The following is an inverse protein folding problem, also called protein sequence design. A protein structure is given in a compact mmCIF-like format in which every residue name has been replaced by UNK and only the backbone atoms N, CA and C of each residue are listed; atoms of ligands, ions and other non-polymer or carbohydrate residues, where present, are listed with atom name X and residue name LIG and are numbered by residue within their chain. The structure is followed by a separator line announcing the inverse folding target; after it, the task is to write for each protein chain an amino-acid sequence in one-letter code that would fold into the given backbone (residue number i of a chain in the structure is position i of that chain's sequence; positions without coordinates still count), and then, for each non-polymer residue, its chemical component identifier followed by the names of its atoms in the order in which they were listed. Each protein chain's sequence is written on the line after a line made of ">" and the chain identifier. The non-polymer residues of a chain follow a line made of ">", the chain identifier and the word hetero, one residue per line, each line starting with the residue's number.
data_IF_787236963317
#
_entry.id   IF_787236963317
#
_cell.length_a   1.000
_cell.length_b   1.000
_cell.length_c   1.000
_cell.angle_alpha   90.00
_cell.angle_beta   90.00
_cell.angle_gamma   90.00
#
_symmetry.space_group_name_H-M   'P 1'
#
loop_
_entity.id
_entity.type
_entity.pdbx_description
1 polymer ?
#
# COMPACT_ATOMS: atom_id res chain seq x y z
N UNK A 1 -10.42 17.08 -1.38
CA UNK A 1 -10.10 15.33 -0.56
C UNK A 1 -10.99 14.63 -1.78
N UNK A 2 -9.86 13.45 -2.22
CA UNK A 2 -10.56 12.38 -2.83
C UNK A 2 -10.25 10.85 -2.66
N UNK A 3 -11.28 10.27 -3.35
CA UNK A 3 -11.27 8.98 -2.95
C UNK A 3 -11.21 7.77 -4.06
N UNK A 4 -9.71 7.12 -3.77
CA UNK A 4 -9.58 5.68 -5.07
C UNK A 4 -9.94 4.75 -4.30
N UNK A 5 -10.66 3.83 -5.03
CA UNK A 5 -10.89 2.65 -5.07
C UNK A 5 -10.50 1.72 -6.23
N UNK A 6 -9.84 0.65 -5.51
CA UNK A 6 -8.67 -0.50 -6.76
C UNK A 6 -8.96 -1.58 -5.84
N UNK A 7 -8.79 -2.60 -6.90
CA UNK A 7 -8.31 -3.94 -6.53
C UNK A 7 -6.79 -3.90 -6.65
N UNK A 8 -5.97 -4.68 -5.68
CA UNK A 8 -4.67 -4.98 -5.56
C UNK A 8 -4.58 -6.02 -5.74
N UNK A 9 -3.57 -7.27 -6.34
CA UNK A 9 -2.97 -8.21 -6.12
C UNK A 9 -1.65 -8.42 -5.63
N UNK A 10 -1.43 -9.16 -4.14
CA UNK A 10 0.24 -9.94 -4.17
C UNK A 10 0.64 -10.21 -4.60
N UNK A 11 1.73 -10.04 -5.87
CA UNK A 11 2.68 -10.55 -6.65
C UNK A 11 3.47 -10.73 -6.40
N UNK A 12 4.68 -10.55 -5.25
CA UNK A 12 5.51 -10.95 -4.76
C UNK A 12 5.10 -10.93 -3.01
N UNK A 13 5.85 -11.92 -2.51
CA UNK A 13 5.70 -12.11 -1.29
C UNK A 13 6.84 -13.14 -0.72
N UNK A 14 8.20 -12.35 0.11
CA UNK A 14 9.52 -12.59 0.14
C UNK A 14 9.55 -13.16 1.30
N UNK A 15 10.08 -13.65 2.56
CA UNK A 15 10.73 -13.90 3.56
C UNK A 15 12.25 -13.73 3.26
N UNK A 16 12.58 -12.59 4.14
CA UNK A 16 14.10 -12.33 3.76
C UNK A 16 15.07 -13.02 4.97
N UNK A 17 16.35 -13.28 5.08
CA UNK A 17 17.01 -13.84 6.29
C UNK A 17 17.05 -13.23 8.00
N UNK A 18 17.06 -12.28 7.55
CA UNK A 18 16.53 -10.94 8.80
C UNK A 18 15.41 -11.76 9.56
N UNK A 19 14.59 -12.04 8.71
CA UNK A 19 13.35 -12.49 9.41
C UNK A 19 12.03 -11.49 8.52
N UNK A 20 12.60 -10.32 7.75
CA UNK A 20 11.63 -9.21 7.31
C UNK A 20 11.06 -9.84 6.79
N UNK A 21 9.72 -9.02 5.41
CA UNK A 21 8.96 -9.90 4.67
C UNK A 21 8.63 -8.61 3.63
N UNK A 22 8.83 -8.76 2.83
CA UNK A 22 8.66 -8.20 1.59
C UNK A 22 7.77 -8.29 0.35
N UNK A 23 6.81 -7.60 0.10
CA UNK A 23 5.53 -7.32 0.14
C UNK A 23 5.30 -6.19 -1.77
N UNK A 24 4.72 -6.90 -2.58
CA UNK A 24 4.50 -6.29 -3.89
C UNK A 24 3.16 -6.35 -4.06
N UNK A 25 2.22 -5.24 -4.02
CA UNK A 25 1.05 -5.53 -4.04
C UNK A 25 0.89 -4.46 -5.89
N UNK A 26 0.76 -5.01 -6.51
CA UNK A 26 0.00 -4.35 -8.08
C UNK A 26 -1.66 -4.13 -8.17
N UNK A 27 -2.22 -2.91 -8.81
CA UNK A 27 -3.44 -2.82 -8.96
C UNK A 27 -3.22 -1.77 -9.81
N UNK A 28 -4.78 -1.55 -10.64
CA UNK A 28 -4.92 -0.52 -11.52
C UNK A 28 -6.17 0.25 -11.40
N UNK A 29 -5.99 1.73 -11.37
CA UNK A 29 -6.83 2.65 -11.23
C UNK A 29 -7.28 3.49 -12.66
N UNK A 30 -8.40 2.90 -13.27
CA UNK A 30 -8.46 3.66 -14.90
C UNK A 30 -7.45 2.70 -15.47
N UNK A 31 -7.36 3.85 -16.35
CA UNK A 31 -5.76 3.47 -17.13
C UNK A 31 -4.55 3.28 -16.46
N UNK A 32 -4.16 3.61 -15.52
CA UNK A 32 -3.01 3.91 -14.19
C UNK A 32 -2.70 2.47 -13.97
N UNK A 33 -1.06 1.72 -13.86
CA UNK A 33 -1.05 0.97 -13.17
C UNK A 33 -0.80 1.84 -11.36
N UNK A 34 -0.95 1.15 -10.65
CA UNK A 34 -0.46 1.49 -9.32
C UNK A 34 0.47 -0.33 -8.50
N UNK A 35 1.93 0.15 -8.05
CA UNK A 35 2.85 -0.51 -7.12
C UNK A 35 2.81 0.28 -6.08
N UNK A 36 2.49 -1.00 -4.79
CA UNK A 36 2.72 -0.71 -3.20
C UNK A 36 3.62 -1.42 -2.58
N UNK A 37 4.92 -1.48 -2.66
CA UNK A 37 5.67 -2.14 -2.00
C UNK A 37 5.73 -1.85 -0.27
N UNK A 38 5.73 -2.92 0.60
CA UNK A 38 6.03 -3.12 1.78
C UNK A 38 6.75 -3.34 2.53
N UNK A 39 7.38 -3.35 3.46
CA UNK A 39 8.49 -3.85 3.77
C UNK A 39 7.84 -4.22 5.71
N UNK A 40 8.00 -5.15 6.05
CA UNK A 40 7.62 -5.46 7.39
C UNK A 40 8.65 -6.31 7.95
N UNK A 41 9.37 -5.66 9.50
CA UNK A 41 10.36 -6.12 9.87
C UNK A 41 9.82 -7.50 10.70
N UNK A 42 11.20 -7.88 11.76
CA UNK A 42 10.83 -9.17 12.33
C UNK A 42 9.74 -9.15 13.02
N UNK A 43 9.64 -8.36 13.47
CA UNK A 43 8.57 -8.11 15.38
C UNK A 43 6.82 -8.17 14.37
N UNK A 44 6.96 -8.20 13.33
CA UNK A 44 5.60 -7.82 12.58
C UNK A 44 5.18 -6.14 12.07
N UNK A 45 5.61 -5.48 12.15
CA UNK A 45 5.73 -3.86 12.56
C UNK A 45 6.05 -3.59 11.00
N UNK A 46 5.71 -2.54 10.70
CA UNK A 46 5.76 -1.88 9.40
C UNK A 46 7.11 -0.98 9.45
N UNK A 47 8.28 -1.68 8.62
CA UNK A 47 9.27 -0.75 8.97
C UNK A 47 9.07 0.43 7.15
N UNK A 48 8.70 0.04 6.11
CA UNK A 48 8.73 1.08 5.20
C UNK A 48 7.32 0.51 4.34
N UNK A 49 6.87 1.52 3.33
CA UNK A 49 5.95 1.07 2.34
C UNK A 49 5.84 2.51 2.04
N UNK A 50 6.06 2.26 0.24
CA UNK A 50 6.43 2.80 -0.69
C UNK A 50 4.95 2.95 -2.04
N UNK A 51 4.11 3.67 -2.21
CA UNK A 51 3.24 3.71 -3.22
C UNK A 51 3.84 4.24 -4.80
N UNK A 52 4.33 3.50 -5.71
CA UNK A 52 4.39 4.80 -7.10
C UNK A 52 2.75 4.43 -7.78
N UNK A 53 2.07 5.69 -7.98
CA UNK A 53 0.88 5.70 -8.96
C UNK A 53 0.79 6.64 -10.15
N UNK A 54 0.44 6.91 -11.08
CA UNK A 54 0.34 7.97 -11.98
C UNK A 54 -1.16 8.84 -11.69
N UNK A 55 -0.47 10.08 -11.34
CA UNK A 55 -2.07 11.04 -11.15
C UNK A 55 -1.93 11.74 -12.25
N UNK A 56 -2.79 11.77 -12.89
CA UNK A 56 -3.14 12.96 -14.55
C UNK A 56 -2.06 12.59 -15.13
N UNK A 57 -1.60 11.85 -15.44
CA UNK A 57 0.01 11.35 -16.64
C UNK A 57 1.29 11.81 -16.27
N UNK A 58 1.28 11.89 -14.56
CA UNK A 58 2.48 12.03 -13.90
C UNK A 58 3.04 10.91 -12.95
N UNK A 59 3.84 10.24 -12.88
CA UNK A 59 4.33 9.31 -11.68
C UNK A 59 4.78 10.12 -10.25
N UNK A 60 3.76 9.67 -9.58
CA UNK A 60 3.99 9.83 -8.01
C UNK A 60 4.04 8.85 -7.11
N UNK A 61 5.61 9.26 -6.31
CA UNK A 61 6.01 8.10 -5.57
C UNK A 61 4.98 8.78 -4.34
N UNK A 62 4.91 8.06 -3.40
CA UNK A 62 4.37 8.18 -1.98
C UNK A 62 4.80 7.29 -0.86
N UNK A 63 5.67 7.75 -0.24
CA UNK A 63 6.68 7.18 0.91
C UNK A 63 5.72 7.29 2.43
N UNK A 64 5.72 6.04 3.04
CA UNK A 64 4.50 5.53 4.24
C UNK A 64 5.58 5.53 5.34
N UNK A 65 5.90 6.35 6.14
CA UNK A 65 7.07 5.96 7.48
C UNK A 65 6.30 5.76 8.38
N UNK A 66 6.62 4.46 9.06
CA UNK A 66 6.70 4.38 10.65
C UNK A 66 5.71 4.33 11.89
N UNK A 67 4.78 5.08 11.48
CA UNK A 67 3.19 5.36 12.27
C UNK A 67 2.06 5.09 11.27
N UNK A 68 1.83 4.21 10.92
CA UNK A 68 0.79 3.52 9.84
C UNK A 68 0.49 2.62 10.55
N UNK A 69 -1.03 3.01 11.26
CA UNK A 69 -1.89 2.36 11.80
C UNK A 69 -1.97 0.46 11.20
N UNK A 70 -3.01 -0.21 12.63
CA UNK A 70 -2.59 -1.29 13.03
C UNK A 70 -2.69 -2.28 11.51
N UNK A 71 -1.91 -3.02 11.77
CA UNK A 71 -0.86 -4.42 10.55
C UNK A 71 -1.47 -5.26 11.35
N UNK A 72 -2.10 -6.41 10.34
CA UNK A 72 -2.73 -7.75 10.80
C UNK A 72 -2.52 -8.44 9.51
N UNK A 73 -1.43 -9.03 9.54
CA UNK A 73 -0.44 -9.55 8.71
C UNK A 73 -1.09 -10.73 8.32
N UNK A 74 -1.64 -11.21 9.08
CA UNK A 74 -2.55 -12.62 9.19
C UNK A 74 -3.55 -13.07 7.92
N UNK A 75 -4.15 -11.40 8.53
CA UNK A 75 -5.37 -11.21 7.42
C UNK A 75 -5.19 -10.15 6.37
N UNK A 76 -3.72 -9.99 5.96
CA UNK A 76 -3.42 -8.99 5.32
C UNK A 76 -3.81 -7.80 5.10
N UNK A 77 -4.34 -7.41 6.42
CA UNK A 77 -5.08 -6.22 6.83
C UNK A 77 -3.71 -4.91 7.03
N UNK A 78 -3.91 -3.70 6.27
CA UNK A 78 -2.98 -2.71 6.77
C UNK A 78 -3.20 -1.39 6.61
N UNK A 79 -3.45 -0.04 7.09
CA UNK A 79 -3.54 1.08 7.22
C UNK A 79 -2.45 2.03 7.22
N UNK A 80 -1.57 2.51 5.82
CA UNK A 80 -0.73 3.66 5.72
C UNK A 80 -1.14 4.93 5.66
N UNK A 81 -0.16 5.52 6.42
CA UNK A 81 -0.72 7.14 6.77
C UNK A 81 0.29 7.92 6.29
N UNK A 82 0.22 8.99 4.77
CA UNK A 82 1.32 9.89 5.36
C UNK A 82 0.85 11.28 5.37
N UNK A 83 1.57 12.41 5.21
CA UNK A 83 0.80 14.28 5.06
C UNK A 83 -0.18 14.36 4.13
N UNK A 84 -0.22 13.66 2.83
CA UNK A 84 -0.85 13.80 2.06
C UNK A 84 -2.32 12.87 2.14
N UNK A 85 -1.88 11.46 2.10
CA UNK A 85 -2.22 10.18 2.14
C UNK A 85 -2.80 8.95 2.60
N UNK A 86 -3.82 8.55 2.69
CA UNK A 86 -4.15 7.11 3.61
C UNK A 86 -4.35 6.30 2.81
N UNK A 87 -3.70 5.08 2.95
CA UNK A 87 -4.57 3.97 2.46
C UNK A 87 -4.89 2.61 3.20
N UNK A 88 -6.48 2.29 3.44
CA UNK A 88 -6.60 0.96 3.72
C UNK A 88 -6.74 -0.07 2.63
N UNK A 89 -6.25 -1.00 3.40
CA UNK A 89 -5.57 -2.19 2.29
C UNK A 89 -7.19 -3.47 3.17
N UNK A 90 -7.85 -3.80 2.66
CA UNK A 90 -8.27 -5.49 2.97
C UNK A 90 -8.11 -6.65 1.80
N UNK A 91 -8.39 -7.82 2.79
CA UNK A 91 -8.36 -9.06 2.39
C UNK A 91 -9.82 -8.83 1.27
N UNK A 92 -9.60 -9.72 0.25
CA UNK A 92 -10.78 -10.06 -0.27
C UNK A 92 -10.52 -11.48 -0.34
N UNK A 93 -11.92 -12.73 -0.68
CA UNK A 93 -12.39 -13.95 -0.51
C UNK A 93 -11.73 -14.86 -1.80
N UNK A 94 -11.18 -13.63 -2.71
CA UNK A 94 -10.25 -14.53 -3.76
C UNK A 94 -8.72 -14.28 -3.70
N UNK A 95 -8.46 -14.04 -2.23
CA UNK A 95 -6.81 -13.03 -2.26
C UNK A 95 -6.59 -12.33 -3.33
N UNK A 96 -7.20 -11.12 -3.96
CA UNK A 96 -6.80 -9.89 -3.66
C UNK A 96 -7.06 -8.96 -2.78
N UNK A 97 -6.64 -7.24 -2.61
CA UNK A 97 -6.87 -6.67 -1.70
C UNK A 97 -7.88 -5.79 -2.57
N UNK A 98 -8.79 -5.45 -2.09
CA UNK A 98 -9.38 -4.15 -2.00
C UNK A 98 -8.64 -2.84 -1.23
N UNK A 99 -8.37 -2.03 -2.08
CA UNK A 99 -7.62 -1.28 -1.70
C UNK A 99 -8.02 0.43 -1.98
N UNK A 100 -8.21 1.10 -0.45
CA UNK A 100 -9.19 2.24 -0.70
C UNK A 100 -7.62 3.74 -0.26
N UNK A 101 -7.60 4.19 -1.18
CA UNK A 101 -6.56 5.36 -1.01
C UNK A 101 -7.37 6.71 -0.57
N UNK A 102 -7.11 7.47 -0.05
CA UNK A 102 -7.56 8.46 0.46
C UNK A 102 -6.41 10.07 -0.02
N UNK A 103 -6.88 10.68 -0.87
CA UNK A 103 -5.78 12.05 -1.37
C UNK A 103 -6.34 13.34 -0.28
N UNK A 104 -5.71 13.48 0.59
CA UNK A 104 -6.25 14.31 2.03
C UNK A 104 -5.72 16.18 1.17
N UNK A 105 -4.87 15.97 -0.40
CA UNK A 105 -4.35 17.44 -0.46
C UNK A 105 -3.22 17.61 -0.10
N UNK A 106 -2.30 17.59 -1.53
CA UNK A 106 -1.60 18.32 -1.73
C UNK A 106 -1.99 19.45 -2.85
N UNK A 107 -2.16 21.00 -2.33
CA UNK A 107 -2.25 21.76 -3.07
C UNK A 107 -0.64 21.88 -4.35
N UNK A 108 -1.28 21.78 -5.77
CA UNK A 108 -0.34 21.76 -6.71
C UNK A 108 -0.47 23.16 -6.26
#
# INVERSE_FOLDING_TARGET
>A
MRHITFAGTVVRDERQLDGSRHLEVVGEIGDSEVALYVVVDHDGELAEADMTLELDGEPESVAFEGDSGLVDWDDMRFTLTSEHFALDARPRQDGELDMRLVVRGANP
#
